data_IF_310712582266
#
_entry.id   IF_310712582266
#
_cell.length_a   1.000
_cell.length_b   1.000
_cell.length_c   1.000
_cell.angle_alpha   90.00
_cell.angle_beta   90.00
_cell.angle_gamma   90.00
#
_symmetry.space_group_name_H-M   'P 1'
#
loop_
_entity.id
_entity.type
_entity.pdbx_description
1 polymer ?
#
# COMPACT_ATOMS: atom_id res chain seq x y z
N UNK A 1 -9.41 -11.65 -1.24
CA UNK A 1 -8.33 -10.96 -1.55
C UNK A 1 -8.97 -9.47 -1.89
N UNK A 2 -8.68 -8.36 -1.41
CA UNK A 2 -9.37 -7.17 -1.93
C UNK A 2 -8.68 -6.66 -3.23
N UNK A 3 -9.18 -6.27 -4.27
CA UNK A 3 -9.16 -5.69 -5.46
C UNK A 3 -9.80 -4.88 -5.97
N UNK A 4 -9.63 -3.46 -7.01
CA UNK A 4 -10.07 -2.65 -7.25
C UNK A 4 -10.86 -2.93 -8.65
N UNK A 5 -12.09 -2.87 -8.65
CA UNK A 5 -12.96 -3.76 -9.35
C UNK A 5 -12.72 -2.73 -10.95
N UNK A 6 -12.40 -3.92 -11.84
CA UNK A 6 -12.10 -3.63 -13.60
C UNK A 6 -12.88 -4.51 -13.99
N UNK A 7 -13.32 -3.76 -15.20
CA UNK A 7 -14.44 -4.48 -15.97
C UNK A 7 -13.44 -6.18 -16.69
N UNK A 8 -12.16 -5.81 -17.21
CA UNK A 8 -11.24 -7.08 -17.26
C UNK A 8 -11.24 -8.15 -16.25
N UNK A 9 -11.10 -7.73 -14.85
CA UNK A 9 -11.34 -8.35 -13.73
C UNK A 9 -12.92 -9.08 -13.32
N UNK A 10 -13.54 -9.06 -13.77
CA UNK A 10 -14.99 -9.07 -13.64
C UNK A 10 -15.50 -10.82 -15.18
N UNK A 11 -14.80 -10.40 -15.79
CA UNK A 11 -14.31 -12.22 -16.70
C UNK A 11 -14.10 -12.95 -16.16
N UNK A 12 -13.33 -12.99 -14.96
CA UNK A 12 -12.48 -13.71 -14.17
C UNK A 12 -13.02 -14.31 -12.84
N UNK A 13 -13.65 -13.20 -12.31
CA UNK A 13 -13.73 -13.09 -10.48
C UNK A 13 -15.35 -12.70 -10.72
N UNK A 14 -15.89 -13.06 -9.41
CA UNK A 14 -16.80 -12.18 -8.80
C UNK A 14 -16.86 -11.50 -7.92
N UNK A 15 -16.77 -9.98 -7.37
CA UNK A 15 -16.89 -8.70 -6.61
C UNK A 15 -17.83 -9.14 -5.52
N UNK A 16 -17.72 -8.65 -4.68
CA UNK A 16 -18.30 -8.76 -3.34
C UNK A 16 -18.84 -7.41 -3.52
N UNK A 17 -19.72 -6.66 -2.84
CA UNK A 17 -20.10 -5.04 -2.21
C UNK A 17 -18.89 -4.93 -1.93
N UNK A 18 -18.61 -3.43 -2.82
CA UNK A 18 -17.16 -2.50 -2.31
C UNK A 18 -17.00 -2.38 -1.14
N UNK A 19 -15.98 -2.43 -0.52
CA UNK A 19 -15.40 -2.13 1.15
C UNK A 19 -15.62 -1.04 1.13
N UNK A 20 -14.37 0.25 0.05
CA UNK A 20 -14.21 1.30 0.00
C UNK A 20 -14.29 2.18 -1.78
N UNK A 21 -13.69 3.33 -1.66
CA UNK A 21 -13.16 3.61 -2.88
C UNK A 21 -11.85 3.80 -2.88
N UNK A 22 -11.17 4.08 -3.81
CA UNK A 22 -10.19 4.49 -4.42
C UNK A 22 -9.65 5.47 -5.51
N UNK A 23 -8.32 5.87 -5.63
CA UNK A 23 -8.03 6.58 -6.67
C UNK A 23 -6.91 6.44 -7.08
N UNK A 24 -6.07 6.23 -8.13
CA UNK A 24 -4.70 6.61 -8.31
C UNK A 24 -4.34 8.12 -8.61
N UNK A 25 -3.55 8.02 -7.38
CA UNK A 25 -2.41 9.23 -7.27
C UNK A 25 -1.17 9.25 -7.66
N UNK A 26 -0.34 10.47 -8.14
CA UNK A 26 0.88 10.82 -8.23
C UNK A 26 1.47 11.25 -7.10
N UNK A 27 2.81 10.30 -6.89
CA UNK A 27 3.39 10.58 -5.41
C UNK A 27 4.44 11.07 -5.89
N UNK A 28 4.78 12.24 -5.25
CA UNK A 28 5.93 13.03 -5.97
C UNK A 28 6.81 13.57 -4.67
N UNK A 29 7.88 14.15 -4.51
CA UNK A 29 8.61 14.53 -3.94
C UNK A 29 8.27 16.00 -3.06
N UNK A 30 8.35 16.57 -2.38
CA UNK A 30 7.36 17.57 -1.71
C UNK A 30 9.03 19.11 -1.99
N UNK A 31 9.87 18.80 -2.05
CA UNK A 31 10.94 19.68 -2.70
C UNK A 31 10.98 20.04 -4.11
N UNK A 32 10.05 19.43 -4.78
CA UNK A 32 10.76 19.60 -6.06
C UNK A 32 9.29 20.69 -6.42
N UNK A 33 9.57 20.91 -7.72
CA UNK A 33 8.22 21.60 -8.36
C UNK A 33 6.91 21.19 -8.35
N UNK A 34 6.26 21.09 -7.61
CA UNK A 34 5.37 19.86 -7.75
C UNK A 34 4.24 20.16 -9.25
N UNK A 35 3.75 18.49 -10.18
CA UNK A 35 2.84 18.63 -10.65
C UNK A 35 1.69 19.04 -10.29
N UNK A 36 0.88 19.46 -10.89
CA UNK A 36 -0.59 19.79 -9.83
C UNK A 36 -1.59 19.34 -11.36
N UNK A 37 -1.28 18.64 -12.20
CA UNK A 37 -2.08 18.96 -13.52
C UNK A 37 -1.25 17.53 -14.06
N UNK A 38 -2.63 16.65 -15.00
CA UNK A 38 -2.46 15.58 -15.53
C UNK A 38 -1.48 15.68 -16.97
N UNK A 39 -1.38 16.75 -17.51
CA UNK A 39 -0.79 17.61 -18.86
C UNK A 39 1.05 18.07 -17.74
N UNK A 40 1.32 18.37 -16.93
CA UNK A 40 2.40 18.23 -16.31
C UNK A 40 3.03 17.15 -16.45
N UNK A 41 2.69 16.16 -16.47
CA UNK A 41 3.06 14.31 -16.61
C UNK A 41 3.93 14.41 -17.76
N UNK A 42 3.53 15.38 -19.10
CA UNK A 42 3.95 15.25 -20.42
C UNK A 42 5.77 15.11 -20.49
N UNK A 43 6.63 14.23 -20.86
CA UNK A 43 7.37 13.90 -21.15
C UNK A 43 8.11 13.21 -19.53
N UNK A 44 7.27 12.90 -18.78
CA UNK A 44 7.97 12.66 -17.11
C UNK A 44 8.18 11.29 -17.48
N UNK A 45 9.52 10.63 -16.47
CA UNK A 45 9.90 9.38 -16.03
C UNK A 45 9.10 8.58 -14.86
N UNK A 46 7.70 7.82 -14.79
CA UNK A 46 7.39 7.01 -13.72
C UNK A 46 7.72 5.78 -13.59
N UNK A 47 8.09 6.13 -11.88
CA UNK A 47 8.41 4.65 -11.47
C UNK A 47 7.76 3.94 -10.82
N UNK A 48 7.30 2.26 -11.27
CA UNK A 48 6.31 1.34 -10.68
C UNK A 48 7.01 0.36 -10.32
N UNK A 49 6.52 -0.77 -9.74
CA UNK A 49 6.86 -2.04 -9.25
C UNK A 49 6.17 -2.94 -10.68
N UNK A 50 6.98 -3.64 -10.66
CA UNK A 50 6.73 -4.83 -11.95
C UNK A 50 5.27 -5.49 -11.76
N UNK A 51 4.76 -5.63 -12.64
CA UNK A 51 3.83 -6.87 -12.54
C UNK A 51 2.13 -5.91 -12.09
N UNK A 52 2.78 -4.59 -11.60
CA UNK A 52 0.94 -4.09 -11.26
C UNK A 52 0.15 -3.61 -11.93
N UNK A 53 -1.38 -2.94 -11.33
CA UNK A 53 -2.01 -2.38 -12.69
C UNK A 53 -1.95 -1.36 -13.00
N UNK A 54 -1.22 -0.61 -12.37
CA UNK A 54 -0.71 0.84 -12.83
C UNK A 54 0.23 0.93 -14.23
N UNK A 55 0.89 0.00 -14.45
CA UNK A 55 1.44 -0.01 -15.80
C UNK A 55 0.31 0.16 -16.31
N UNK A 56 -0.41 -0.69 -17.04
CA UNK A 56 -1.25 -0.62 -17.89
C UNK A 56 -2.07 0.73 -17.62
N UNK A 57 -2.65 1.21 -16.58
CA UNK A 57 -2.81 2.08 -16.60
C UNK A 57 -2.98 3.83 -16.66
N UNK A 58 -0.99 3.78 -17.32
CA UNK A 58 -0.55 4.45 -17.48
C UNK A 58 -0.41 4.31 -19.11
N UNK A 59 -0.30 3.85 -19.10
CA UNK A 59 -0.41 3.27 -20.79
C UNK A 59 -1.31 4.08 -21.24
N UNK A 60 -2.73 3.30 -21.41
CA UNK A 60 -3.61 3.57 -21.48
C UNK A 60 -4.05 5.66 -20.84
N UNK A 61 -3.71 6.10 -20.10
CA UNK A 61 -3.51 7.30 -20.10
C UNK A 61 -2.38 8.23 -20.52
N UNK A 62 -1.35 7.75 -21.16
CA UNK A 62 -0.40 8.02 -21.91
C UNK A 62 -1.04 8.13 -23.57
N UNK A 63 -1.38 7.13 -23.82
CA UNK A 63 -1.94 7.07 -25.25
C UNK A 63 -3.30 8.17 -25.23
N UNK A 64 -4.20 8.07 -24.65
CA UNK A 64 -5.24 9.26 -24.82
C UNK A 64 -4.70 10.18 -24.53
N UNK A 65 -3.94 10.55 -23.61
CA UNK A 65 -3.66 11.89 -23.65
C UNK A 65 -2.26 12.46 -24.55
N UNK A 66 -1.78 11.27 -25.06
CA UNK A 66 -0.28 11.77 -25.56
C UNK A 66 0.58 12.50 -24.44
N UNK A 67 0.98 11.52 -24.00
CA UNK A 67 1.50 12.47 -22.81
C UNK A 67 3.24 12.06 -23.01
N UNK A 68 3.76 11.36 -23.51
CA UNK A 68 4.93 11.20 -24.10
C UNK A 68 5.56 10.32 -22.64
N UNK A 69 5.26 9.61 -21.64
CA UNK A 69 5.19 9.36 -20.58
C UNK A 69 6.71 8.24 -20.92
N UNK A 70 7.46 7.92 -19.68
CA UNK A 70 8.33 7.32 -20.08
C UNK A 70 8.35 5.99 -18.36
N UNK A 71 7.56 5.09 -18.84
CA UNK A 71 7.09 4.14 -17.68
C UNK A 71 8.53 3.09 -17.13
N UNK A 72 8.85 2.84 -16.07
CA UNK A 72 10.19 2.38 -15.91
C UNK A 72 9.92 1.35 -14.24
N UNK A 73 9.74 0.42 -14.79
CA UNK A 73 9.13 -1.03 -13.84
C UNK A 73 10.51 -1.63 -13.24
N UNK A 74 10.65 -1.61 -11.93
CA UNK A 74 11.44 -2.13 -10.83
C UNK A 74 11.36 -3.62 -10.52
N UNK A 75 11.62 -4.14 -10.93
CA UNK A 75 12.01 -5.43 -10.31
C UNK A 75 12.36 -5.87 -8.41
N UNK A 76 12.03 -7.09 -8.06
CA UNK A 76 12.36 -6.75 -6.62
C UNK A 76 11.85 -6.23 -5.87
N UNK A 77 11.09 -4.93 -6.03
CA UNK A 77 11.11 -4.27 -4.89
C UNK A 77 9.64 -3.99 -4.43
N UNK A 78 9.16 -3.48 -3.42
CA UNK A 78 8.01 -3.54 -2.71
C UNK A 78 7.08 -1.81 -2.90
N UNK A 79 6.01 -1.65 -2.82
CA UNK A 79 5.78 -0.39 -2.57
C UNK A 79 6.20 0.19 -1.86
N UNK A 80 6.69 0.17 -0.55
CA UNK A 80 6.84 1.06 0.37
C UNK A 80 8.46 1.11 0.09
N UNK A 81 9.50 0.51 -0.81
CA UNK A 81 10.78 0.55 -1.07
C UNK A 81 11.15 1.72 -2.33
N UNK A 82 9.57 1.59 -3.05
CA UNK A 82 9.39 2.65 -3.88
C UNK A 82 9.02 4.61 -3.16
N UNK A 83 8.34 3.99 -2.27
CA UNK A 83 7.33 5.21 -1.86
C UNK A 83 8.93 5.94 -1.02
N UNK A 84 9.81 5.36 -0.18
CA UNK A 84 11.13 5.18 0.31
C UNK A 84 11.67 5.97 -0.22
N UNK A 85 12.03 5.62 -1.67
CA UNK A 85 12.79 6.07 -2.74
C UNK A 85 12.61 7.92 -3.20
N UNK A 86 11.45 7.82 -2.87
CA UNK A 86 10.50 9.08 -3.91
C UNK A 86 11.19 10.34 -1.86
N UNK A 87 10.55 9.82 -0.87
CA UNK A 87 10.98 10.47 0.12
C UNK A 87 11.95 10.88 0.55
N UNK A 88 13.57 9.72 0.07
CA UNK A 88 15.22 10.44 -0.43
C UNK A 88 14.89 11.15 -1.35
N UNK A 89 14.25 11.39 -2.48
CA UNK A 89 14.44 12.29 -3.74
C UNK A 89 15.57 11.34 -4.27
N UNK A 90 15.61 9.76 -4.38
CA UNK A 90 16.10 8.85 -5.36
C UNK A 90 15.29 8.91 -6.34
N UNK A 91 14.19 9.07 -6.71
CA UNK A 91 13.19 8.90 -7.72
C UNK A 91 12.21 10.40 -7.43
N UNK A 92 11.42 10.30 -8.98
CA UNK A 92 11.02 11.52 -8.63
C UNK A 92 8.76 11.15 -8.32
N UNK A 93 8.81 10.07 -9.16
CA UNK A 93 7.52 10.14 -9.47
C UNK A 93 7.23 8.48 -9.46
N UNK A 94 6.08 7.98 -8.48
CA UNK A 94 5.15 7.08 -8.81
C UNK A 94 3.93 7.16 -8.83
N UNK A 95 3.01 6.03 -8.92
CA UNK A 95 1.92 6.05 -8.93
C UNK A 95 1.43 4.81 -8.50
N UNK A 96 0.43 5.54 -7.45
CA UNK A 96 -0.14 4.47 -6.45
C UNK A 96 -2.02 4.43 -5.98
N UNK A 97 -2.10 3.54 -5.33
CA UNK A 97 -3.86 3.85 -4.52
C UNK A 97 -3.55 5.14 -3.57
N UNK A 98 -4.46 6.02 -3.54
CA UNK A 98 -4.41 6.89 -2.69
C UNK A 98 -4.63 6.56 -1.59
N UNK A 99 -5.49 5.58 -1.06
CA UNK A 99 -5.30 4.66 0.60
C UNK A 99 -3.96 4.99 0.59
N UNK A 100 -3.20 3.82 0.02
CA UNK A 100 -1.85 3.41 0.64
C UNK A 100 -1.16 5.08 0.54
N UNK A 101 -1.14 5.87 -0.27
CA UNK A 101 -0.42 7.10 0.00
C UNK A 101 -0.59 7.85 1.11
N UNK A 102 -1.83 7.54 1.72
CA UNK A 102 -2.54 8.18 3.07
C UNK A 102 -1.93 7.74 4.11
N UNK A 103 -1.49 6.56 4.18
CA UNK A 103 -0.70 5.65 5.10
C UNK A 103 0.45 5.86 5.09
N UNK A 104 1.30 6.22 3.98
CA UNK A 104 2.52 6.54 3.69
C UNK A 104 3.04 7.96 4.12
N UNK A 105 1.94 8.67 3.97
CA UNK A 105 1.79 10.24 4.81
C UNK A 105 1.84 10.58 6.26
N UNK A 106 1.77 9.51 6.65
CA UNK A 106 1.58 9.63 8.03
C UNK A 106 3.06 9.78 8.69
N UNK A 107 4.01 8.91 8.14
CA UNK A 107 5.03 8.57 8.39
C UNK A 107 6.40 8.96 7.77
N UNK A 108 5.89 9.82 6.24
CA UNK A 108 6.71 10.33 5.46
C UNK A 108 6.37 11.83 4.46
N UNK A 109 7.59 12.42 5.11
CA UNK A 109 7.11 13.94 5.53
C UNK A 109 7.23 14.71 4.43
N UNK A 110 8.16 13.79 2.99
CA UNK A 110 8.69 14.72 2.07
C UNK A 110 7.75 14.19 1.17
N UNK A 111 6.76 13.65 0.48
CA UNK A 111 5.68 12.85 -0.28
C UNK A 111 4.62 13.70 -0.24
N UNK A 112 4.42 14.13 -1.62
CA UNK A 112 3.08 15.08 -2.20
C UNK A 112 2.35 13.61 -2.81
N UNK A 113 1.04 13.75 -2.77
CA UNK A 113 -0.13 12.63 -3.57
C UNK A 113 -1.21 13.91 -3.75
N UNK A 114 -1.09 15.04 -4.04
CA UNK A 114 -2.46 15.87 -4.05
C UNK A 114 -2.89 15.52 -5.29
N UNK A 115 -2.13 15.31 -6.25
CA UNK A 115 -2.36 14.92 -7.80
C UNK A 115 -3.16 13.78 -8.16
N UNK A 116 -4.59 13.64 -8.23
CA UNK A 116 -5.11 12.70 -8.46
C UNK A 116 -5.50 12.53 -10.08
N UNK A 117 -4.81 11.20 -10.53
CA UNK A 117 -5.13 10.77 -11.60
C UNK A 117 -6.21 9.95 -12.42
N UNK A 118 -6.71 9.25 -11.54
CA UNK A 118 -8.25 8.79 -12.02
C UNK A 118 -9.36 9.01 -10.98
N UNK A 119 -10.22 9.02 -11.73
CA UNK A 119 -11.94 8.79 -10.91
C UNK A 119 -11.57 7.80 -9.89
N UNK A 120 -12.68 8.24 -8.71
CA UNK A 120 -12.60 6.78 -7.58
C UNK A 120 -13.33 5.48 -8.41
N UNK A 121 -12.78 4.49 -8.09
CA UNK A 121 -12.79 3.17 -8.60
C UNK A 121 -13.06 2.53 -6.88
N UNK A 122 -14.06 1.48 -7.04
CA UNK A 122 -14.37 0.81 -5.87
C UNK A 122 -13.29 -0.19 -5.62
N UNK A 123 -13.10 -0.61 -4.46
CA UNK A 123 -12.43 -1.74 -3.95
C UNK A 123 -12.79 -2.52 -3.10
N UNK A 124 -13.00 -4.06 -3.88
CA UNK A 124 -14.65 -5.25 -3.05
C UNK A 124 -13.27 -6.60 -3.41
N UNK A 125 -13.63 -7.42 -2.35
CA UNK A 125 -12.94 -8.92 -2.04
C UNK A 125 -13.85 -9.63 -3.63
N UNK A 126 -12.70 -10.46 -4.29
CA UNK A 126 -12.71 -11.15 -5.48
C UNK A 126 -13.07 -12.38 -4.71
N UNK A 127 -14.12 -13.37 -5.18
CA UNK A 127 -14.02 -14.43 -5.13
C UNK A 127 -14.30 -15.61 -6.59
N UNK A 128 -14.02 -16.36 -6.52
CA UNK A 128 -14.37 -17.54 -7.68
C UNK A 128 -15.95 -17.48 -7.57
N UNK A 129 -16.36 -17.24 -8.89
CA UNK A 129 -17.62 -17.11 -10.11
C UNK A 129 -18.16 -18.31 -9.18
N UNK A 130 -17.88 -19.41 -9.13
CA UNK A 130 -18.77 -20.81 -8.54
C UNK A 130 -18.80 -21.04 -7.27
N UNK A 131 -18.26 -19.79 -6.29
CA UNK A 131 -18.68 -19.67 -5.17
C UNK A 131 -19.68 -18.78 -5.01
N UNK A 132 -20.69 -18.84 -5.25
CA UNK A 132 -22.07 -18.20 -5.06
C UNK A 132 -22.61 -18.06 -3.76
N UNK A 133 -22.50 -19.30 -2.79
CA UNK A 133 -23.61 -19.03 -1.29
C UNK A 133 -22.11 -18.09 -0.24
N UNK A 134 -20.93 -18.33 -1.02
CA UNK A 134 -19.80 -17.44 0.29
C UNK A 134 -20.21 -16.05 -0.37
N UNK A 135 -20.63 -15.48 -1.74
CA UNK A 135 -20.62 -14.10 -2.57
C UNK A 135 -22.18 -13.49 -1.71
N UNK A 136 -22.96 -14.70 -1.50
CA UNK A 136 -24.26 -14.29 -0.74
C UNK A 136 -23.89 -14.07 0.64
N UNK A 137 -23.25 -14.70 1.04
CA UNK A 137 -23.23 -14.52 2.88
C UNK A 137 -22.23 -13.45 3.08
N UNK A 138 -20.90 -13.17 2.25
CA UNK A 138 -19.97 -12.13 2.21
C UNK A 138 -21.28 -10.40 2.03
N UNK A 139 -21.79 -10.65 1.05
CA UNK A 139 -22.72 -9.43 1.17
C UNK A 139 -23.64 -9.10 2.12
N UNK A 140 -24.34 -10.15 2.41
CA UNK A 140 -24.97 -9.88 3.47
C UNK A 140 -24.45 -9.32 4.85
N UNK A 141 -23.28 -10.09 5.01
CA UNK A 141 -22.44 -9.61 6.18
C UNK A 141 -21.63 -8.13 5.50
N UNK A 142 -21.20 -7.86 4.96
CA UNK A 142 -20.96 -6.70 4.60
C UNK A 142 -22.23 -5.55 4.14
N UNK A 143 -23.17 -5.88 4.13
CA UNK A 143 -24.30 -4.70 4.07
C UNK A 143 -24.53 -4.59 5.58
N UNK A 144 -24.57 -5.53 6.63
CA UNK A 144 -24.64 -5.24 7.69
C UNK A 144 -23.92 -4.25 8.56
N UNK A 145 -22.18 -4.45 7.93
CA UNK A 145 -21.68 -3.81 8.86
C UNK A 145 -21.33 -2.45 8.11
N UNK A 146 -21.97 -2.01 6.85
CA UNK A 146 -22.03 -0.81 6.25
C UNK A 146 -22.99 -0.26 6.97
N UNK A 147 -24.48 -0.18 7.28
CA UNK A 147 -25.92 -0.36 8.12
C UNK A 147 -25.59 0.20 9.72
N UNK A 148 -24.89 -0.53 10.16
CA UNK A 148 -23.84 -0.07 11.31
C UNK A 148 -23.25 0.85 11.88
N UNK A 149 -22.41 1.06 10.56
CA UNK A 149 -21.34 1.97 10.56
C UNK A 149 -20.39 1.57 10.66
N UNK A 150 -19.72 0.31 10.96
CA UNK A 150 -18.82 -0.69 11.70
C UNK A 150 -17.93 -0.44 10.54
N UNK A 151 -17.62 -0.85 9.31
CA UNK A 151 -17.30 -0.78 8.13
C UNK A 151 -16.00 0.87 8.14
N UNK A 152 -17.12 1.81 8.24
CA UNK A 152 -16.48 3.09 8.46
C UNK A 152 -15.08 3.01 9.75
N UNK A 153 -15.99 2.83 10.81
CA UNK A 153 -14.91 2.75 11.83
C UNK A 153 -13.63 1.99 11.86
N UNK A 154 -13.77 0.72 11.22
CA UNK A 154 -12.37 -0.09 10.68
C UNK A 154 -11.78 0.59 9.75
N UNK A 155 -12.31 1.04 8.83
CA UNK A 155 -11.44 1.90 7.59
C UNK A 155 -10.98 3.41 8.26
N UNK A 156 -11.61 3.61 8.98
CA UNK A 156 -10.82 5.09 10.13
C UNK A 156 -9.69 4.67 10.82
N UNK A 157 -9.91 3.65 11.43
CA UNK A 157 -8.72 2.70 12.36
C UNK A 157 -7.36 2.39 11.47
N UNK A 158 -7.95 1.93 10.65
CA UNK A 158 -6.51 1.30 9.75
C UNK A 158 -5.78 2.35 8.83
N UNK A 159 -6.57 3.35 8.19
CA UNK A 159 -6.52 4.36 7.05
C UNK A 159 -5.99 5.08 7.57
N UNK A 160 -6.70 6.10 8.48
CA UNK A 160 -6.37 7.18 9.27
C UNK A 160 -5.72 7.44 10.30
N UNK A 161 -5.39 6.46 11.48
CA UNK A 161 -5.24 6.54 12.72
C UNK A 161 -3.69 6.36 12.64
N UNK A 162 -2.95 7.28 13.21
CA UNK A 162 -1.81 7.79 13.68
C UNK A 162 -0.89 7.15 14.37
N UNK A 163 -1.92 5.86 15.31
CA UNK A 163 -1.26 4.85 16.10
C UNK A 163 -0.35 3.61 14.79
N UNK A 164 -1.10 3.81 13.99
CA UNK A 164 0.17 2.85 13.02
C UNK A 164 1.51 3.25 12.43
N UNK A 165 1.06 4.57 12.52
CA UNK A 165 2.01 5.59 12.31
C UNK A 165 3.01 5.35 13.16
N UNK A 166 2.65 5.31 14.70
CA UNK A 166 3.35 5.46 15.61
C UNK A 166 4.46 3.78 15.71
N UNK A 167 4.03 2.98 14.99
CA UNK A 167 4.78 1.16 14.74
C UNK A 167 5.31 1.19 13.88
N UNK A 168 5.37 2.38 12.81
CA UNK A 168 6.44 2.43 11.28
C UNK A 168 7.33 3.21 12.07
N UNK A 169 7.21 4.39 12.66
CA UNK A 169 8.03 4.93 13.08
C UNK A 169 8.63 4.74 14.27
N UNK A 170 8.53 3.90 15.06
CA UNK A 170 9.28 2.97 16.24
C UNK A 170 10.84 2.39 15.06
N UNK A 171 11.66 2.77 15.99
CA UNK A 171 12.85 2.41 15.99
C UNK A 171 13.48 1.11 15.56
N UNK A 172 12.51 0.27 16.07
CA UNK A 172 12.31 -1.43 15.32
C UNK A 172 11.84 -1.82 14.14
N UNK A 173 10.84 -1.07 13.96
CA UNK A 173 10.27 -1.25 12.56
C UNK A 173 10.77 -0.89 11.22
N UNK A 174 11.89 -0.46 11.82
CA UNK A 174 13.04 -0.25 10.16
C UNK A 174 14.07 -1.49 10.73
N UNK A 175 13.51 -2.16 9.90
CA UNK A 175 14.06 -3.40 9.59
C UNK A 175 15.27 -3.20 8.26
N UNK A 176 16.51 -2.42 8.40
CA UNK A 176 17.29 -2.23 7.12
C UNK A 176 18.04 -3.20 7.54
N UNK A 177 17.95 -4.24 6.47
CA UNK A 177 19.38 -5.40 6.10
C UNK A 177 18.89 -6.84 7.69
N UNK A 178 17.56 -7.06 7.66
CA UNK A 178 17.48 -8.14 8.42
C UNK A 178 17.82 -7.76 9.41
N UNK A 179 17.96 -6.92 10.28
CA UNK A 179 17.82 -6.49 11.96
C UNK A 179 16.94 -5.85 12.46
N UNK A 180 16.23 -7.02 13.19
CA UNK A 180 15.21 -6.67 14.52
C UNK A 180 14.93 -5.62 15.32
N UNK A 181 16.21 -6.02 15.60
CA UNK A 181 16.62 -5.20 16.75
C UNK A 181 18.17 -4.93 17.29
N UNK A 182 18.58 -3.99 18.38
CA UNK A 182 19.90 -3.82 18.85
C UNK A 182 19.97 -5.55 19.62
N UNK A 183 19.37 -5.95 19.81
CA UNK A 183 19.46 -7.42 20.80
C UNK A 183 19.72 -9.02 20.10
N UNK A 184 19.12 -8.13 18.83
CA UNK A 184 19.43 -9.63 17.64
C UNK A 184 20.93 -10.83 17.87
N UNK A 185 21.86 -10.45 18.23
CA UNK A 185 23.16 -11.48 18.44
C UNK A 185 22.65 -11.48 19.31
N UNK A 186 22.13 -11.77 20.63
CA UNK A 186 21.86 -12.32 21.83
C UNK A 186 20.59 -13.08 21.70
N UNK A 187 19.28 -12.64 20.93
CA UNK A 187 18.49 -13.14 21.27
C UNK A 187 18.68 -14.62 19.87
N UNK A 188 19.66 -14.24 18.93
CA UNK A 188 19.74 -15.57 18.17
C UNK A 188 20.66 -16.60 18.86
N UNK A 189 21.17 -16.17 19.77
CA UNK A 189 22.40 -17.01 20.42
C UNK A 189 21.62 -17.60 21.61
N UNK A 190 20.66 -17.34 22.56
CA UNK A 190 19.50 -17.85 23.37
C UNK A 190 18.60 -18.52 22.83
N UNK A 191 18.19 -18.42 21.19
CA UNK A 191 17.44 -19.09 20.82
C UNK A 191 18.12 -20.39 20.39
N UNK A 192 19.37 -20.70 19.61
CA UNK A 192 19.75 -21.95 19.40
C UNK A 192 20.01 -22.87 20.61
N UNK A 193 20.01 -22.19 21.81
CA UNK A 193 20.24 -23.03 23.05
C UNK A 193 19.05 -24.01 23.45
N UNK A 194 18.03 -23.12 23.26
CA UNK A 194 16.27 -23.74 23.51
C UNK A 194 15.97 -24.55 22.19
N UNK A 195 16.40 -24.26 21.32
CA UNK A 195 16.25 -24.99 20.03
C UNK A 195 15.35 -24.12 19.18
N UNK A 196 14.68 -22.63 19.32
CA UNK A 196 13.54 -22.03 18.96
C UNK A 196 13.85 -20.93 17.63
N UNK A 197 12.94 -21.18 16.90
CA UNK A 197 13.64 -19.97 15.95
C UNK A 197 13.37 -18.29 16.34
N UNK A 198 14.63 -17.95 16.43
CA UNK A 198 14.85 -16.79 17.24
C UNK A 198 13.94 -15.45 16.55
N UNK A 199 13.24 -15.46 15.33
CA UNK A 199 12.28 -14.93 15.13
C UNK A 199 11.03 -14.97 15.61
N UNK A 200 10.58 -15.90 16.43
CA UNK A 200 10.13 -16.27 17.41
C UNK A 200 10.26 -15.82 19.16
N UNK A 201 11.23 -16.06 19.45
CA UNK A 201 11.80 -15.48 20.35
C UNK A 201 11.80 -14.17 20.67
N UNK A 202 12.27 -12.98 19.32
CA UNK A 202 12.36 -11.89 19.05
C UNK A 202 11.27 -11.48 19.27
N UNK A 203 9.92 -11.96 18.59
CA UNK A 203 8.78 -11.73 18.86
C UNK A 203 7.56 -11.73 19.79
N UNK A 204 8.57 -12.75 20.55
CA UNK A 204 7.84 -12.76 21.81
C UNK A 204 7.99 -11.52 22.91
N UNK A 205 9.70 -11.25 23.11
CA UNK A 205 10.38 -9.86 23.64
C UNK A 205 9.89 -8.97 23.21
N UNK A 206 9.27 -8.43 22.30
CA UNK A 206 8.51 -6.95 21.49
C UNK A 206 7.34 -7.10 22.21
N UNK A 207 6.58 -8.43 22.35
CA UNK A 207 5.18 -8.34 22.77
C UNK A 207 5.11 -7.99 24.23
N UNK A 208 6.25 -8.65 25.13
CA UNK A 208 6.59 -8.23 26.21
C UNK A 208 7.32 -6.80 27.06
N UNK A 209 7.65 -6.69 26.01
CA UNK A 209 8.72 -5.00 26.44
C UNK A 209 9.43 -3.83 25.56
N UNK A 210 8.39 -4.27 24.20
CA UNK A 210 8.83 -3.53 23.05
C UNK A 210 10.65 -3.34 22.83
N UNK A 211 10.95 -4.64 22.92
CA UNK A 211 12.41 -3.90 23.17
C UNK A 211 12.94 -2.73 24.29
N UNK A 212 12.86 -2.93 25.11
CA UNK A 212 12.47 -1.88 25.89
C UNK A 212 13.27 -2.17 27.21
N UNK A 213 14.40 -2.12 27.53
CA UNK A 213 14.55 -2.85 29.09
C UNK A 213 14.35 -2.23 29.98
#
# INVERSE_FOLDING_TARGET
>A
MSLSVTDSRKEDVQFSLPLFTTSQVLVQHTSDTLLQSVDDLKGKEIFLQEGTSFTRFLQHLNDSLQLNLKITELEDVTFEDILLKIENGEIPYTVIDKNIAQIASQYMKHIDYSLQLSTESPVAWAVTKKATLLDEEINTWLETMKKSGKLNVLYNRYYKNSYITSLHNSKYYKLKNGVISSFDPIIKKEAREIGWDWRLLAAVIYQESGFDP
#
